data_IF_279439637956
#
_entry.id   IF_279439637956
#
_cell.length_a   1.000
_cell.length_b   1.000
_cell.length_c   1.000
_cell.angle_alpha   90.00
_cell.angle_beta   90.00
_cell.angle_gamma   90.00
#
_symmetry.space_group_name_H-M   'P 1'
#
loop_
_entity.id
_entity.type
_entity.pdbx_description
1 polymer ?
#
# COMPACT_ATOMS: atom_id res chain seq x y z
N UNK A 1 -19.33 -2.92 -12.14
CA UNK A 1 -17.99 -4.05 -12.45
C UNK A 1 -17.26 -2.62 -13.38
N UNK A 2 -16.03 -2.44 -12.86
CA UNK A 2 -15.21 -1.32 -13.33
C UNK A 2 -14.29 -1.71 -14.25
N UNK A 3 -14.26 -1.74 -16.04
CA UNK A 3 -13.82 -2.19 -16.72
C UNK A 3 -12.27 -2.52 -17.18
N UNK A 4 -11.80 -1.54 -16.40
CA UNK A 4 -10.15 -1.23 -16.25
C UNK A 4 -9.57 -1.98 -15.07
N UNK A 5 -10.47 -2.48 -14.23
CA UNK A 5 -9.88 -3.31 -13.00
C UNK A 5 -10.70 -3.99 -12.34
N UNK A 6 -11.10 -5.43 -13.38
CA UNK A 6 -11.87 -6.68 -13.18
C UNK A 6 -11.48 -7.20 -11.58
N UNK A 7 -10.18 -7.22 -11.51
CA UNK A 7 -9.84 -7.99 -9.67
C UNK A 7 -10.50 -7.39 -8.93
N UNK A 8 -10.87 -5.48 -9.02
CA UNK A 8 -10.80 -4.40 -7.87
C UNK A 8 -10.91 -5.40 -6.77
N UNK A 9 -12.27 -6.30 -6.44
CA UNK A 9 -12.68 -6.28 -4.93
C UNK A 9 -11.58 -7.81 -4.43
N UNK A 10 -11.27 -8.52 -5.10
CA UNK A 10 -9.95 -9.36 -4.38
C UNK A 10 -7.96 -8.84 -4.38
N UNK A 11 -8.09 -7.55 -4.71
CA UNK A 11 -6.90 -7.30 -4.72
C UNK A 11 -6.88 -6.33 -3.91
N UNK A 12 -8.09 -5.62 -3.71
CA UNK A 12 -8.80 -4.66 -2.47
C UNK A 12 -8.81 -5.61 -0.92
N UNK A 13 -9.09 -6.73 -0.73
CA UNK A 13 -9.06 -7.70 0.24
C UNK A 13 -7.62 -8.10 0.50
N UNK A 14 -7.04 -8.59 -0.36
CA UNK A 14 -6.09 -8.68 -0.35
C UNK A 14 -4.72 -7.67 0.03
N UNK A 15 -5.28 -6.57 -0.51
CA UNK A 15 -4.07 -5.29 -0.15
C UNK A 15 -5.10 -4.95 1.81
N UNK A 16 -6.02 -5.17 2.24
CA UNK A 16 -6.80 -4.96 3.65
C UNK A 16 -5.57 -5.88 4.44
N UNK A 17 -5.53 -7.22 3.88
CA UNK A 17 -4.58 -8.24 4.87
C UNK A 17 -3.28 -7.92 5.26
N UNK A 18 -3.07 -7.41 4.07
CA UNK A 18 -1.18 -7.02 4.17
C UNK A 18 -1.53 -5.58 5.47
N UNK A 19 -2.20 -4.62 4.75
CA UNK A 19 -2.52 -3.96 6.06
C UNK A 19 -2.63 -4.31 6.99
N UNK A 20 -3.61 -5.20 7.59
CA UNK A 20 -4.23 -5.69 9.25
C UNK A 20 -2.81 -6.50 9.55
N UNK A 21 -2.11 -7.04 8.64
CA UNK A 21 -0.89 -7.87 8.89
C UNK A 21 0.52 -6.55 9.34
N UNK A 22 0.53 -5.83 9.10
CA UNK A 22 1.32 -4.76 8.91
C UNK A 22 1.13 -3.94 10.19
N UNK A 23 -0.28 -3.26 10.55
CA UNK A 23 -0.45 -3.53 11.44
C UNK A 23 -0.25 -3.55 13.01
N UNK A 24 -0.54 -4.73 12.88
CA UNK A 24 -0.49 -5.89 13.81
C UNK A 24 0.81 -5.86 14.56
N UNK A 25 1.78 -5.72 13.22
CA UNK A 25 3.37 -6.17 13.46
C UNK A 25 3.86 -4.78 14.19
N UNK A 26 3.12 -3.48 14.10
CA UNK A 26 3.95 -2.45 14.46
C UNK A 26 2.67 -1.95 15.30
N UNK A 27 1.99 -2.52 15.67
CA UNK A 27 1.28 -2.55 17.14
C UNK A 27 0.63 -1.18 17.17
N UNK A 28 0.02 -0.87 15.77
CA UNK A 28 -0.74 0.82 15.32
C UNK A 28 -1.88 0.21 14.73
N UNK A 29 -2.76 0.79 15.29
CA UNK A 29 -4.43 1.61 14.75
C UNK A 29 -4.38 2.00 13.42
N UNK A 30 -2.94 3.09 12.97
CA UNK A 30 -2.96 3.99 12.10
C UNK A 30 -1.86 3.21 11.02
N UNK A 31 -2.33 3.69 10.25
CA UNK A 31 -1.38 3.61 8.43
C UNK A 31 -0.91 4.93 7.84
N UNK A 32 0.38 4.96 7.94
CA UNK A 32 1.30 5.88 7.39
C UNK A 32 1.04 5.67 6.14
N UNK A 33 1.35 6.16 4.42
CA UNK A 33 1.88 6.19 4.09
C UNK A 33 3.35 6.10 3.45
N UNK A 34 3.58 7.14 4.32
CA UNK A 34 5.04 7.09 4.65
C UNK A 34 5.66 6.65 5.73
N UNK A 35 6.83 6.82 6.41
CA UNK A 35 7.47 6.39 7.79
C UNK A 35 9.06 7.17 7.62
N UNK A 36 9.51 7.64 8.80
CA UNK A 36 10.36 8.24 9.13
C UNK A 36 11.13 6.88 10.25
N UNK A 37 12.15 7.02 9.58
CA UNK A 37 13.14 5.49 10.57
C UNK A 37 13.90 6.14 10.82
N UNK A 38 14.43 6.17 11.66
CA UNK A 38 16.06 6.28 12.71
C UNK A 38 16.91 5.73 12.90
N UNK A 39 18.35 5.74 11.80
CA UNK A 39 19.42 5.14 12.26
C UNK A 39 20.11 5.64 13.17
N UNK A 40 20.13 5.72 14.38
CA UNK A 40 20.75 5.82 15.63
C UNK A 40 22.08 5.68 15.34
N UNK A 41 22.94 4.56 15.23
CA UNK A 41 24.24 4.54 15.01
C UNK A 41 24.79 5.47 13.47
N UNK A 42 24.12 5.89 12.55
CA UNK A 42 24.61 6.66 11.65
C UNK A 42 24.05 7.79 11.57
N UNK A 43 23.28 8.28 12.92
CA UNK A 43 22.59 9.68 13.21
C UNK A 43 21.71 9.83 11.89
N UNK A 44 21.25 8.98 11.26
CA UNK A 44 20.47 9.34 10.42
C UNK A 44 18.91 9.11 10.09
N UNK A 45 18.40 10.08 9.52
CA UNK A 45 16.57 9.97 9.85
C UNK A 45 16.18 9.64 8.23
N UNK A 46 15.50 8.74 7.58
CA UNK A 46 15.38 8.36 6.36
C UNK A 46 13.97 8.90 6.46
N UNK A 47 13.14 9.41 5.15
CA UNK A 47 12.05 9.52 4.80
C UNK A 47 11.49 8.66 3.77
N UNK A 48 10.77 7.76 4.22
CA UNK A 48 10.46 6.32 3.38
C UNK A 48 8.78 6.02 3.00
N UNK A 49 8.89 5.04 1.96
CA UNK A 49 7.69 4.76 2.04
C UNK A 49 7.16 3.53 3.10
N UNK A 50 6.31 3.66 3.65
CA UNK A 50 6.05 2.61 4.93
C UNK A 50 6.24 0.84 4.23
N UNK A 51 6.41 0.07 4.89
CA UNK A 51 6.72 -1.23 4.42
C UNK A 51 5.42 -2.17 4.17
N UNK A 52 4.21 -1.88 3.77
CA UNK A 52 2.93 -1.80 3.33
C UNK A 52 3.03 -1.68 2.16
N UNK A 53 3.36 -0.43 2.27
CA UNK A 53 3.39 0.01 0.58
C UNK A 53 3.66 -0.45 -0.33
N UNK A 54 5.03 -0.36 -0.21
CA UNK A 54 6.34 -1.60 -1.09
C UNK A 54 5.84 -3.04 -1.15
N UNK A 55 5.31 -3.81 0.02
CA UNK A 55 4.57 -5.29 0.13
C UNK A 55 3.30 -5.29 -0.82
N UNK A 56 2.42 -3.74 -0.98
CA UNK A 56 1.50 -4.18 -2.19
C UNK A 56 2.09 -3.71 -3.41
N UNK A 57 3.35 -3.03 -3.37
CA UNK A 57 3.41 -3.01 -4.78
C UNK A 57 4.45 -4.05 -5.34
N UNK A 58 5.32 -4.80 -4.42
CA UNK A 58 5.41 -6.05 -5.35
C UNK A 58 4.95 -6.89 -4.94
N UNK A 59 3.79 -7.21 -4.30
CA UNK A 59 2.66 -8.16 -4.20
C UNK A 59 1.83 -8.10 -5.70
N UNK A 60 1.61 -6.94 -5.88
CA UNK A 60 0.60 -7.11 -7.30
C UNK A 60 1.75 -6.90 -8.21
N UNK A 61 3.13 -6.21 -8.60
CA UNK A 61 4.05 -6.41 -9.31
C UNK A 61 4.39 -7.79 -9.33
N UNK A 62 4.01 -9.09 -8.56
CA UNK A 62 4.69 -10.12 -8.64
C UNK A 62 3.59 -10.77 -9.57
N UNK A 63 2.26 -10.74 -9.39
CA UNK A 63 0.94 -11.36 -9.72
C UNK A 63 0.13 -10.87 -11.11
N UNK A 64 0.67 -9.49 -11.06
CA UNK A 64 0.44 -8.68 -12.68
C UNK A 64 1.46 -8.49 -13.42
N UNK A 65 2.75 -8.34 -12.91
CA UNK A 65 4.02 -8.10 -13.83
C UNK A 65 4.14 -6.32 -13.40
N UNK A 66 5.23 -5.86 -14.05
CA UNK A 66 5.22 -4.61 -13.64
C UNK A 66 4.52 -3.28 -13.92
N UNK A 67 4.24 -3.52 -15.29
CA UNK A 67 3.02 -2.22 -15.45
C UNK A 67 1.41 -2.41 -15.11
N UNK A 68 0.68 -3.44 -15.08
CA UNK A 68 -0.38 -3.59 -14.35
C UNK A 68 -0.17 -3.86 -12.86
N UNK A 69 0.89 -4.23 -12.30
CA UNK A 69 1.11 -4.10 -10.95
C UNK A 69 0.86 -2.94 -9.98
N UNK A 70 1.64 -1.97 -11.06
CA UNK A 70 1.87 -0.51 -10.46
C UNK A 70 0.53 0.21 -10.87
N UNK A 71 -0.17 0.27 -12.10
CA UNK A 71 -1.46 0.43 -11.63
C UNK A 71 -2.48 0.00 -10.63
N UNK A 72 -2.56 -1.38 -10.29
CA UNK A 72 -3.35 -2.15 -9.10
C UNK A 72 -2.75 -1.46 -7.75
N UNK A 73 -1.30 -1.08 -7.53
CA UNK A 73 -0.94 -0.80 -5.93
C UNK A 73 -1.31 0.74 -6.16
N UNK A 74 -1.49 1.51 -7.09
CA UNK A 74 -2.06 3.44 -6.99
C UNK A 74 -3.43 3.12 -7.04
N UNK A 75 -3.93 2.30 -7.84
CA UNK A 75 -5.88 2.47 -7.34
C UNK A 75 -6.06 1.77 -5.84
N UNK A 76 -5.49 1.36 -5.43
CA UNK A 76 -5.82 0.44 -3.95
C UNK A 76 -5.10 2.04 -2.80
N UNK A 77 -4.06 2.12 -3.00
CA UNK A 77 -3.56 3.05 -2.18
C UNK A 77 -4.38 4.49 -2.81
N UNK A 78 -4.92 5.00 -3.70
CA UNK A 78 -5.70 5.91 -3.86
C UNK A 78 -6.89 5.76 -3.39
N UNK A 79 -7.98 4.94 -3.31
CA UNK A 79 -9.01 4.20 -2.74
C UNK A 79 -8.87 4.24 -1.12
N UNK A 80 -7.51 4.19 -0.71
CA UNK A 80 -7.46 3.78 0.69
C UNK A 80 -7.61 5.48 1.03
N UNK A 81 -6.80 6.44 0.38
CA UNK A 81 -6.73 7.62 1.28
C UNK A 81 -8.13 8.59 0.52
N UNK A 82 -8.74 8.17 -0.43
CA UNK A 82 -9.92 8.85 -0.55
C UNK A 82 -11.12 8.04 -0.24
N UNK A 83 -11.20 7.20 0.19
CA UNK A 83 -12.41 5.96 1.55
C UNK A 83 -13.43 5.95 0.17
N UNK A 84 -13.12 5.98 -1.08
CA UNK A 84 -14.18 5.87 -2.49
C UNK A 84 -14.89 7.73 -2.69
N UNK A 85 -14.11 8.54 -1.98
CA UNK A 85 -14.27 9.85 -2.25
C UNK A 85 -14.12 9.95 -3.58
N UNK A 86 -14.62 10.82 -4.79
CA UNK A 86 -13.60 11.78 -5.98
C UNK A 86 -13.09 12.80 -5.43
N UNK A 87 -11.66 12.81 -5.81
CA UNK A 87 -11.27 14.26 -5.68
C UNK A 87 -11.45 15.20 -6.82
N UNK A 88 -12.26 15.80 -7.01
CA UNK A 88 -12.11 16.88 -7.85
C UNK A 88 -11.29 18.09 -7.95
#
# INVERSE_FOLDING_TARGET
>A
MNKDWPTRDQDMFTAQRIMEEYAKEQNTDSLGLFELVVNQEEKRMDFRLSSWVLLLAEHFKSLYGASQGDFVTRQVISRCITKDETVH
#
